data_IF_574199960410
#
_entry.id   IF_574199960410
#
_cell.length_a   1.000
_cell.length_b   1.000
_cell.length_c   1.000
_cell.angle_alpha   90.00
_cell.angle_beta   90.00
_cell.angle_gamma   90.00
#
_symmetry.space_group_name_H-M   'P 1'
#
loop_
_entity.id
_entity.type
_entity.pdbx_description
1 polymer ?
#
# COMPACT_ATOMS: atom_id res chain seq x y z
N UNK A 1 27.66 10.19 -8.08
CA UNK A 1 26.63 11.37 -8.71
C UNK A 1 25.13 10.18 -8.76
N UNK A 2 24.52 10.32 -7.13
CA UNK A 2 23.15 10.13 -7.07
C UNK A 2 22.31 11.18 -7.24
N UNK A 3 22.51 11.19 -8.40
CA UNK A 3 21.66 12.44 -9.22
C UNK A 3 20.85 13.19 -8.93
N UNK A 4 20.28 14.28 -9.35
CA UNK A 4 19.37 15.10 -9.46
C UNK A 4 17.84 14.52 -10.12
N UNK A 5 17.77 13.55 -10.64
CA UNK A 5 16.98 12.43 -11.37
C UNK A 5 16.46 11.46 -10.11
N UNK A 6 16.48 11.04 -9.04
CA UNK A 6 16.68 10.41 -8.07
C UNK A 6 15.70 11.51 -7.37
N UNK A 7 15.96 12.74 -7.11
CA UNK A 7 15.16 13.76 -6.10
C UNK A 7 14.15 14.55 -6.77
N UNK A 8 14.14 14.29 -8.82
CA UNK A 8 13.17 15.06 -9.17
C UNK A 8 11.54 14.56 -9.22
N UNK A 9 11.34 13.00 -8.76
CA UNK A 9 9.69 12.66 -8.86
C UNK A 9 9.69 13.25 -7.25
N UNK A 10 10.10 13.85 -6.45
CA UNK A 10 9.55 14.36 -4.81
C UNK A 10 9.51 16.17 -5.45
N UNK A 11 10.09 16.41 -6.07
CA UNK A 11 9.99 18.18 -6.39
C UNK A 11 10.61 18.95 -5.21
N UNK A 12 10.67 20.35 -5.52
CA UNK A 12 11.33 21.02 -4.94
C UNK A 12 10.65 20.60 -3.16
N UNK A 13 11.41 21.48 -2.14
CA UNK A 13 10.91 21.42 -0.68
C UNK A 13 10.76 19.67 -0.48
N UNK A 14 11.51 18.81 -0.86
CA UNK A 14 11.56 17.32 -0.78
C UNK A 14 12.84 17.14 0.99
N UNK A 15 11.99 16.40 1.65
CA UNK A 15 12.71 15.85 3.01
C UNK A 15 13.57 14.82 2.78
N UNK A 16 14.05 14.47 3.79
CA UNK A 16 14.47 13.16 4.44
C UNK A 16 14.27 12.29 5.54
N UNK A 17 13.84 11.59 6.08
CA UNK A 17 14.17 11.24 7.42
C UNK A 17 14.65 9.04 7.06
N UNK A 18 15.23 8.85 8.59
CA UNK A 18 15.31 7.56 8.70
C UNK A 18 13.88 7.01 8.75
N UNK A 19 13.93 5.64 8.63
CA UNK A 19 12.68 4.66 8.65
C UNK A 19 12.50 4.46 9.77
N UNK A 20 11.36 3.97 9.97
CA UNK A 20 10.97 4.05 11.62
C UNK A 20 11.22 2.48 12.26
N UNK A 21 12.41 1.61 11.84
CA UNK A 21 12.93 0.30 11.63
C UNK A 21 14.17 0.40 12.43
N UNK A 22 14.58 1.92 11.81
CA UNK A 22 15.91 1.82 12.39
C UNK A 22 16.12 3.09 13.84
N UNK A 23 17.13 2.56 14.73
CA UNK A 23 17.60 3.82 15.67
C UNK A 23 19.06 4.12 15.26
N UNK A 24 19.67 5.53 15.90
CA UNK A 24 21.42 5.30 15.97
C UNK A 24 21.47 5.59 17.27
N UNK A 25 22.94 5.00 17.02
CA UNK A 25 23.41 5.55 18.78
C UNK A 25 25.21 5.36 18.15
N UNK A 26 25.64 5.88 19.44
CA UNK A 26 27.42 5.46 19.08
C UNK A 26 27.78 4.54 18.64
N UNK A 27 27.07 3.29 18.32
CA UNK A 27 28.37 2.27 17.60
C UNK A 27 27.29 2.19 16.16
N UNK A 28 26.59 3.38 15.38
CA UNK A 28 26.24 3.39 14.38
C UNK A 28 24.49 3.19 14.32
N UNK A 29 23.81 2.34 13.48
CA UNK A 29 22.32 2.52 12.84
C UNK A 29 22.01 0.85 13.36
N UNK A 30 21.03 0.78 14.12
CA UNK A 30 20.73 -0.64 14.83
C UNK A 30 18.70 -0.96 14.54
N UNK A 31 18.39 -2.05 13.84
CA UNK A 31 16.98 -1.98 13.68
C UNK A 31 16.73 -2.13 15.18
N UNK A 32 15.62 -2.30 15.09
CA UNK A 32 14.30 -2.12 16.52
C UNK A 32 14.55 -3.54 17.29
N UNK A 33 14.97 -4.93 16.48
CA UNK A 33 15.36 -5.72 17.42
C UNK A 33 17.11 -5.86 17.70
N UNK A 34 17.72 -4.65 17.53
CA UNK A 34 18.84 -4.38 18.29
C UNK A 34 19.80 -4.71 17.68
N UNK A 35 19.65 -5.83 16.07
CA UNK A 35 20.52 -6.04 15.27
C UNK A 35 21.41 -4.86 14.34
N UNK A 36 23.02 -4.66 14.50
CA UNK A 36 23.85 -3.60 14.05
C UNK A 36 23.52 -3.53 12.15
N UNK A 37 23.62 -2.44 11.65
CA UNK A 37 23.82 -2.36 10.51
C UNK A 37 25.32 -2.08 9.61
N UNK A 38 26.00 -2.54 9.67
CA UNK A 38 27.62 -2.28 9.40
C UNK A 38 26.96 -1.23 8.06
N UNK A 39 27.53 0.58 8.02
CA UNK A 39 27.71 0.98 7.68
C UNK A 39 28.96 2.13 7.51
N UNK A 40 29.43 2.73 6.81
CA UNK A 40 30.46 3.52 6.78
C UNK A 40 30.38 4.86 7.91
N UNK A 41 31.40 5.25 8.27
CA UNK A 41 31.43 6.24 9.85
C UNK A 41 30.28 7.25 8.92
N UNK A 42 30.52 8.19 7.73
CA UNK A 42 30.10 9.26 6.91
C UNK A 42 27.84 9.06 7.44
N UNK A 43 28.23 7.69 6.47
CA UNK A 43 26.39 7.37 6.77
C UNK A 43 25.47 7.09 7.73
N UNK A 44 26.96 6.73 8.81
CA UNK A 44 26.11 6.65 10.77
C UNK A 44 25.42 7.70 11.06
N UNK A 45 26.69 8.85 10.91
CA UNK A 45 26.58 10.80 10.95
C UNK A 45 25.74 10.84 10.42
N UNK A 46 25.23 10.81 9.31
CA UNK A 46 24.36 11.37 8.34
C UNK A 46 22.83 11.03 8.76
N UNK A 47 22.96 9.42 9.19
CA UNK A 47 21.91 8.88 9.79
C UNK A 47 21.07 9.30 11.28
N UNK A 48 22.33 9.43 11.72
CA UNK A 48 22.04 10.17 13.04
C UNK A 48 21.35 11.68 12.77
N UNK A 49 21.95 12.36 11.86
CA UNK A 49 21.05 13.79 11.74
C UNK A 49 19.82 13.66 11.00
N UNK A 50 19.58 12.41 10.23
CA UNK A 50 18.02 11.81 9.74
C UNK A 50 17.24 11.25 10.37
N UNK A 51 17.52 10.98 11.79
CA UNK A 51 16.71 10.97 12.95
C UNK A 51 15.35 11.56 13.08
N UNK A 52 15.73 13.01 13.10
CA UNK A 52 14.99 13.47 12.50
C UNK A 52 14.78 14.58 11.57
N UNK A 53 13.41 14.51 10.69
CA UNK A 53 13.60 14.64 9.52
C UNK A 53 13.65 16.34 8.72
N UNK A 54 14.78 16.50 7.86
CA UNK A 54 15.88 17.29 7.49
C UNK A 54 15.60 17.29 5.85
N UNK A 55 15.07 19.01 5.47
CA UNK A 55 15.51 19.04 4.02
C UNK A 55 16.53 18.88 3.46
N UNK A 56 16.22 17.98 2.28
CA UNK A 56 17.59 18.00 1.04
C UNK A 56 18.16 19.03 0.86
N UNK A 57 17.31 20.05 0.95
CA UNK A 57 17.93 21.08 0.43
C UNK A 57 19.37 21.89 1.42
N UNK A 58 18.97 21.22 3.19
CA UNK A 58 20.31 21.77 3.85
C UNK A 58 21.08 20.27 4.05
N UNK A 59 21.61 19.22 3.27
CA UNK A 59 22.29 18.67 3.14
C UNK A 59 23.52 18.82 2.39
N UNK A 60 24.96 18.80 2.48
CA UNK A 60 26.00 19.01 1.60
C UNK A 60 25.93 17.69 0.81
N UNK A 61 25.31 17.40 -0.06
CA UNK A 61 25.41 16.97 -0.97
C UNK A 61 26.25 16.98 -2.29
N UNK A 62 27.08 18.36 -2.50
CA UNK A 62 27.86 18.33 -3.17
C UNK A 62 29.22 17.65 -2.53
N UNK A 63 29.26 17.90 -1.12
CA UNK A 63 30.44 16.88 -0.88
C UNK A 63 30.28 15.12 -1.22
N UNK A 64 31.34 14.77 -1.87
CA UNK A 64 31.60 13.74 -2.54
C UNK A 64 30.81 12.25 -1.36
N UNK A 65 31.76 12.49 -0.14
CA UNK A 65 31.43 11.43 0.93
C UNK A 65 29.91 11.79 1.74
N UNK A 66 29.49 12.55 1.49
CA UNK A 66 28.23 12.78 2.28
C UNK A 66 27.13 12.38 1.36
N UNK A 67 27.33 12.80 -0.10
CA UNK A 67 26.28 12.13 -1.51
C UNK A 67 26.53 10.35 -1.61
N UNK A 68 27.30 9.91 -0.87
CA UNK A 68 27.62 8.47 -1.37
C UNK A 68 27.35 7.94 0.22
N UNK A 69 27.03 8.94 1.45
CA UNK A 69 26.32 8.14 2.27
C UNK A 69 24.98 8.37 2.47
N UNK A 70 24.27 9.13 1.76
CA UNK A 70 22.64 9.49 1.40
C UNK A 70 22.37 8.82 0.56
N UNK A 71 23.39 8.21 -0.65
CA UNK A 71 22.97 7.48 -1.58
C UNK A 71 22.74 5.79 -1.01
N UNK A 72 23.96 5.42 0.13
CA UNK A 72 23.95 3.98 0.22
C UNK A 72 22.49 4.09 1.56
N UNK A 73 22.13 4.82 2.08
CA UNK A 73 21.13 4.76 3.00
C UNK A 73 20.08 4.68 2.40
N UNK A 74 19.86 5.37 1.44
CA UNK A 74 18.57 5.63 0.48
C UNK A 74 18.38 4.20 -0.02
N UNK A 75 19.46 3.77 -1.04
CA UNK A 75 19.86 2.47 -1.42
C UNK A 75 19.36 1.35 -0.55
N UNK A 76 19.66 1.06 0.66
CA UNK A 76 19.68 0.08 1.88
C UNK A 76 17.87 -0.06 2.01
N UNK A 77 17.46 1.06 1.93
CA UNK A 77 16.01 1.36 2.17
C UNK A 77 16.18 1.51 4.15
N UNK A 78 17.45 2.37 4.09
CA UNK A 78 17.41 3.01 5.74
C UNK A 78 16.55 4.44 5.79
N UNK A 79 17.35 5.31 5.22
CA UNK A 79 16.35 6.40 4.92
C UNK A 79 15.28 6.07 3.35
N UNK A 80 14.20 7.70 3.65
CA UNK A 80 13.62 7.59 2.38
C UNK A 80 13.44 9.10 2.69
N UNK A 81 13.44 9.21 0.81
CA UNK A 81 13.00 10.95 1.09
C UNK A 81 11.02 10.92 0.41
N UNK A 82 10.67 11.80 1.09
CA UNK A 82 9.74 12.11 1.65
C UNK A 82 9.42 13.96 0.22
N UNK A 83 8.09 14.09 -0.02
CA UNK A 83 7.57 15.25 -0.90
C UNK A 83 7.48 16.10 0.06
N UNK A 84 7.34 17.12 -0.47
CA UNK A 84 6.91 18.43 0.70
C UNK A 84 5.46 18.00 1.28
N UNK A 85 5.48 18.62 2.50
CA UNK A 85 3.84 18.65 3.17
C UNK A 85 3.20 19.38 2.17
N UNK A 86 2.12 19.11 2.21
CA UNK A 86 0.74 19.86 1.63
C UNK A 86 -0.19 19.95 2.88
N UNK A 87 -1.01 20.92 2.78
CA UNK A 87 -1.82 20.81 3.94
C UNK A 87 -3.04 20.69 3.28
N UNK A 88 -3.55 20.14 3.61
CA UNK A 88 -4.97 19.41 2.57
C UNK A 88 -6.15 19.14 3.77
N UNK A 89 -6.12 19.83 5.06
CA UNK A 89 -6.59 18.84 6.19
C UNK A 89 -8.28 19.77 5.99
N UNK A 90 -8.86 20.78 5.16
CA UNK A 90 -9.52 21.08 4.62
C UNK A 90 -10.47 20.96 3.27
N UNK A 91 -9.53 20.15 2.64
CA UNK A 91 -10.24 19.69 0.71
C UNK A 91 -10.87 18.46 1.17
N UNK A 92 -11.94 18.70 0.32
CA UNK A 92 -13.00 17.38 -0.49
C UNK A 92 -12.25 16.51 -0.54
N UNK A 93 -12.84 15.38 0.22
CA UNK A 93 -12.50 14.19 -0.20
C UNK A 93 -13.10 13.58 -1.69
N UNK A 94 -11.95 13.21 -2.62
CA UNK A 94 -11.87 12.79 -4.19
C UNK A 94 -12.33 11.47 -3.67
N UNK A 95 -11.29 10.61 -3.18
CA UNK A 95 -11.78 9.56 -3.48
C UNK A 95 -11.38 8.10 -2.24
N UNK A 96 -12.19 7.67 -1.85
CA UNK A 96 -12.13 6.70 -0.81
C UNK A 96 -11.67 5.38 -1.18
N UNK A 97 -10.47 4.78 -0.45
CA UNK A 97 -9.80 3.71 -0.71
C UNK A 97 -10.05 2.85 0.02
N UNK A 98 -10.51 1.49 0.00
CA UNK A 98 -10.47 0.43 1.13
C UNK A 98 -9.71 -0.17 0.34
N UNK A 99 -8.80 -0.51 1.91
CA UNK A 99 -7.72 -1.11 2.01
C UNK A 99 -7.94 -2.47 3.00
N UNK A 100 -8.11 -3.57 2.44
CA UNK A 100 -8.10 -4.77 3.38
C UNK A 100 -6.80 -4.74 4.16
N UNK A 101 -5.51 -4.04 4.11
CA UNK A 101 -4.28 -4.04 5.10
C UNK A 101 -3.41 -3.13 4.54
N UNK A 102 -2.44 -2.48 5.27
CA UNK A 102 -2.12 -1.16 5.05
C UNK A 102 -0.97 -1.13 3.95
N UNK A 103 -0.82 -1.82 3.58
CA UNK A 103 0.25 -1.74 1.89
C UNK A 103 -1.11 -1.93 1.06
N UNK A 104 -1.84 -2.50 1.02
CA UNK A 104 -2.38 -3.12 -0.49
C UNK A 104 -2.77 -2.13 -0.77
N UNK A 105 -3.34 -0.75 -0.56
CA UNK A 105 -3.69 0.23 -1.18
C UNK A 105 -2.30 0.92 -2.44
N UNK A 106 -1.19 1.12 -1.59
CA UNK A 106 -0.57 1.20 -2.22
C UNK A 106 0.64 0.41 -3.57
N UNK A 107 0.08 -1.38 -3.05
CA UNK A 107 0.43 -1.97 -3.80
C UNK A 107 -0.51 -1.89 -5.25
N UNK A 108 -1.69 -1.44 -4.93
CA UNK A 108 -2.82 -1.86 -5.86
C UNK A 108 -3.12 -0.58 -6.77
N UNK A 109 -2.98 0.49 -6.49
CA UNK A 109 -3.83 1.81 -6.89
C UNK A 109 -2.75 3.08 -6.44
N UNK A 110 -0.98 2.26 -5.90
CA UNK A 110 -0.35 3.36 -5.44
C UNK A 110 0.15 4.59 -6.68
N UNK A 111 0.08 4.37 -8.17
CA UNK A 111 0.32 4.97 -9.26
C UNK A 111 -0.39 6.06 -9.27
N UNK A 112 -1.96 5.59 -9.01
CA UNK A 112 -3.31 6.25 -9.42
C UNK A 112 -3.31 7.26 -8.10
N UNK A 113 -2.91 7.19 -6.64
CA UNK A 113 -2.38 7.56 -5.42
C UNK A 113 -1.89 8.98 -5.84
N UNK A 114 -0.54 8.90 -6.61
CA UNK A 114 0.45 9.02 -7.12
C UNK A 114 0.47 10.39 -7.87
N UNK A 115 0.17 9.73 -8.99
CA UNK A 115 -0.60 11.05 -10.26
C UNK A 115 -1.45 11.80 -9.45
N UNK A 116 -2.56 11.56 -8.88
CA UNK A 116 -3.57 12.61 -8.04
C UNK A 116 -3.12 13.41 -7.12
N UNK A 117 -2.14 13.25 -6.49
CA UNK A 117 -0.83 14.05 -5.50
C UNK A 117 -1.20 15.45 -5.90
N UNK A 118 -1.01 16.12 -7.24
CA UNK A 118 -0.68 17.43 -7.83
C UNK A 118 -2.06 18.04 -8.07
N UNK A 119 -3.12 17.77 -7.64
CA UNK A 119 -4.44 18.03 -7.56
C UNK A 119 -5.44 19.19 -6.25
N UNK A 120 -3.84 19.05 -5.11
CA UNK A 120 -4.36 19.37 -3.93
C UNK A 120 -5.80 18.89 -3.23
N UNK A 121 -5.86 17.50 -4.06
CA UNK A 121 -7.54 16.95 -3.62
C UNK A 121 -7.21 15.83 -2.39
N UNK A 122 -8.16 15.17 -1.83
CA UNK A 122 -7.46 14.54 -0.28
C UNK A 122 -7.69 13.29 -0.53
N UNK A 123 -7.15 11.84 -0.76
CA UNK A 123 -7.24 10.67 -0.71
C UNK A 123 -7.29 10.18 0.47
N UNK A 124 -8.19 9.44 0.98
CA UNK A 124 -8.73 8.73 2.26
C UNK A 124 -8.46 7.27 1.76
N UNK A 125 -7.65 6.79 2.40
CA UNK A 125 -7.27 5.56 2.56
C UNK A 125 -7.86 4.67 3.81
N UNK A 126 -8.71 3.91 3.75
CA UNK A 126 -9.48 3.12 5.14
C UNK A 126 -8.91 2.12 5.28
N UNK A 127 -7.70 1.52 6.01
CA UNK A 127 -7.03 0.45 6.42
C UNK A 127 -8.44 -0.66 7.16
N UNK A 128 -8.63 -1.25 6.86
CA UNK A 128 -9.83 -2.05 7.69
C UNK A 128 -9.12 -3.37 8.39
N UNK A 129 -8.79 -3.89 8.38
CA UNK A 129 -8.36 -5.03 8.87
C UNK A 129 -6.29 -4.73 9.31
N UNK A 130 -6.13 -3.35 10.00
CA UNK A 130 -5.05 -2.41 10.50
C UNK A 130 -4.46 -2.90 11.77
N UNK A 131 -5.25 -3.75 12.14
CA UNK A 131 -4.24 -5.03 13.73
C UNK A 131 -3.81 -6.17 13.14
N UNK A 132 -2.52 -6.32 12.95
CA UNK A 132 -1.94 -7.32 12.31
C UNK A 132 -0.77 -7.78 13.52
N UNK A 133 -0.72 -9.19 13.76
CA UNK A 133 0.56 -9.38 14.18
C UNK A 133 1.54 -9.78 13.51
N UNK A 134 1.22 -10.46 12.01
CA UNK A 134 1.94 -10.99 10.87
C UNK A 134 2.95 -10.33 10.55
N UNK A 135 4.22 -10.41 10.13
CA UNK A 135 5.25 -9.80 9.49
C UNK A 135 5.89 -10.82 8.16
N UNK A 136 5.96 -10.39 7.20
CA UNK A 136 6.96 -11.03 5.97
C UNK A 136 8.22 -10.35 5.84
N UNK A 137 8.66 -9.00 6.42
CA UNK A 137 9.81 -8.54 6.02
C UNK A 137 10.49 -8.68 7.26
N UNK A 138 11.01 -7.27 7.63
CA UNK A 138 12.06 -6.83 8.83
C UNK A 138 10.90 -7.12 9.58
N UNK A 139 11.73 -8.10 10.87
CA UNK A 139 11.19 -8.18 12.19
C UNK A 139 11.50 -7.50 12.95
N UNK A 140 10.09 -6.82 13.65
CA UNK A 140 9.84 -5.79 14.95
C UNK A 140 9.51 -6.54 16.14
N UNK A 141 9.83 -6.17 17.69
CA UNK A 141 9.06 -6.55 18.75
C UNK A 141 7.56 -6.39 18.56
N UNK A 142 6.61 -8.01 18.76
CA UNK A 142 5.14 -7.44 18.52
C UNK A 142 4.69 -6.40 18.84
N UNK A 143 5.12 -5.78 20.44
CA UNK A 143 4.72 -4.59 20.95
C UNK A 143 4.75 -3.20 20.42
N UNK A 144 5.62 -3.06 19.54
CA UNK A 144 6.13 -2.21 18.31
C UNK A 144 5.66 -2.58 17.24
N UNK A 145 4.97 -3.37 16.61
CA UNK A 145 4.44 -3.68 15.36
C UNK A 145 3.56 -2.69 14.63
N UNK A 146 2.32 -2.53 16.08
CA UNK A 146 1.37 -2.02 15.50
C UNK A 146 2.16 -0.49 14.95
N UNK A 147 2.67 0.22 16.23
CA UNK A 147 3.46 1.63 15.21
C UNK A 147 4.21 1.63 14.65
N UNK A 148 4.99 0.79 14.38
CA UNK A 148 5.91 0.61 13.21
C UNK A 148 4.97 0.78 11.72
N UNK A 149 4.07 0.06 11.99
CA UNK A 149 3.60 -0.32 10.66
C UNK A 149 2.47 1.12 10.14
N UNK A 150 1.76 2.04 11.28
CA UNK A 150 1.21 3.33 11.62
C UNK A 150 2.12 4.28 10.57
N UNK A 151 3.23 4.06 11.22
CA UNK A 151 4.59 4.69 10.94
C UNK A 151 4.76 4.90 9.34
N UNK A 152 4.77 3.55 8.93
CA UNK A 152 5.26 2.57 7.82
C UNK A 152 4.18 3.63 6.65
N UNK A 153 2.61 3.31 7.22
CA UNK A 153 1.46 3.56 6.18
C UNK A 153 1.50 5.31 6.29
N UNK A 154 1.95 6.55 7.19
CA UNK A 154 1.97 7.60 7.22
C UNK A 154 3.15 8.08 6.34
N UNK A 155 4.19 7.66 6.06
CA UNK A 155 5.56 7.92 5.33
C UNK A 155 4.99 7.11 3.97
N UNK A 156 4.28 6.10 3.39
CA UNK A 156 3.42 5.90 1.93
C UNK A 156 2.49 6.72 2.13
N UNK A 157 1.54 7.34 2.63
CA UNK A 157 0.66 8.34 2.43
C UNK A 157 1.20 9.45 2.36
N UNK A 158 2.32 10.12 2.82
CA UNK A 158 3.14 11.11 2.71
C UNK A 158 3.59 11.35 1.26
N UNK A 159 3.99 10.25 0.57
CA UNK A 159 5.03 10.26 -0.71
C UNK A 159 3.66 9.81 -2.14
N UNK A 160 2.88 9.05 -1.23
CA UNK A 160 1.58 8.77 -2.63
C UNK A 160 0.57 10.26 -2.58
N UNK A 161 0.66 10.53 -1.37
CA UNK A 161 -0.51 11.97 -1.60
C UNK A 161 -2.13 11.29 -0.97
N UNK A 162 -1.91 10.45 0.34
CA UNK A 162 -3.36 10.08 1.00
C UNK A 162 -3.07 10.13 2.42
N UNK A 163 -4.31 10.34 2.44
CA UNK A 163 -4.30 10.37 4.67
C UNK A 163 -5.16 8.96 4.85
N UNK A 164 -4.50 7.90 5.83
CA UNK A 164 -5.28 7.13 6.12
C UNK A 164 -5.86 7.26 7.43
N UNK A 165 -6.86 5.56 7.60
CA UNK A 165 -7.86 5.79 8.56
C UNK A 165 -7.83 4.25 9.49
N UNK A 166 -7.24 3.71 10.39
CA UNK A 166 -7.01 2.62 11.10
C UNK A 166 -8.56 2.42 11.41
N UNK A 167 -9.39 1.10 10.67
CA UNK A 167 -10.45 0.74 11.46
C UNK A 167 -10.31 -0.34 12.47
N UNK A 168 -8.78 -1.08 12.73
CA UNK A 168 -8.80 -1.65 13.76
C UNK A 168 -9.61 -3.23 13.69
N UNK A 169 -9.80 -3.55 12.92
CA UNK A 169 -10.27 -4.94 12.76
C UNK A 169 -9.01 -5.90 12.67
N UNK A 170 -9.18 -7.31 13.25
CA UNK A 170 -7.77 -7.91 13.27
C UNK A 170 -7.86 -8.81 12.10
N UNK A 171 -6.69 -9.16 11.62
CA UNK A 171 -6.12 -10.20 10.81
C UNK A 171 -7.14 -11.84 10.42
N UNK A 172 -6.98 -11.93 9.28
CA UNK A 172 -7.62 -13.41 9.27
C UNK A 172 -6.73 -14.13 10.41
N UNK A 173 -5.19 -13.98 10.27
CA UNK A 173 -4.55 -14.99 11.03
C UNK A 173 -4.87 -14.84 12.25
N UNK A 174 -5.46 -13.73 13.04
CA UNK A 174 -4.89 -13.23 14.04
C UNK A 174 -6.75 -13.58 14.80
N UNK A 175 -7.53 -13.24 14.14
CA UNK A 175 -9.28 -13.48 14.45
C UNK A 175 -9.26 -14.91 13.78
N UNK A 176 -8.83 -15.78 13.71
CA UNK A 176 -9.46 -17.18 13.21
C UNK A 176 -7.72 -17.96 13.72
N UNK A 177 -6.95 -17.83 14.05
CA UNK A 177 -5.90 -18.38 14.10
C UNK A 177 -5.49 -19.29 13.08
N UNK A 178 -5.41 -18.43 12.03
CA UNK A 178 -5.19 -19.38 10.58
C UNK A 178 -3.72 -18.95 10.08
N UNK A 179 -2.89 -20.48 9.92
CA UNK A 179 -1.68 -20.26 9.09
C UNK A 179 -1.89 -19.17 7.51
N UNK A 180 -0.58 -18.85 7.39
CA UNK A 180 -0.41 -17.83 6.27
C UNK A 180 -1.38 -18.67 4.69
N UNK A 181 -1.07 -19.96 4.98
CA UNK A 181 -1.45 -20.95 3.71
C UNK A 181 -3.54 -20.86 3.50
N UNK A 182 -3.54 -20.85 5.13
CA UNK A 182 -4.99 -21.05 5.57
C UNK A 182 -5.80 -19.70 5.04
N UNK A 183 -4.75 -18.70 4.86
CA UNK A 183 -5.69 -17.48 4.54
C UNK A 183 -5.69 -17.09 2.99
N UNK A 184 -5.44 -17.65 2.42
CA UNK A 184 -5.37 -17.93 0.57
C UNK A 184 -6.63 -19.35 0.41
N UNK A 185 -7.18 -19.03 -0.83
CA UNK A 185 -7.99 -20.31 -1.50
C UNK A 185 -9.05 -19.89 -1.24
N UNK A 186 -9.45 -18.91 -0.51
CA UNK A 186 -10.91 -18.25 -0.25
C UNK A 186 -11.65 -17.70 -2.15
N UNK A 187 -12.89 -17.98 -1.56
CA UNK A 187 -13.94 -17.53 -2.47
C UNK A 187 -15.34 -17.25 -2.42
N UNK A 188 -16.23 -16.77 -2.79
CA UNK A 188 -17.46 -16.68 -2.71
C UNK A 188 -18.13 -17.97 -1.80
N UNK A 189 -17.85 -18.70 -3.09
CA UNK A 189 -18.80 -20.08 -2.14
C UNK A 189 -18.50 -20.24 -0.94
N UNK A 190 -16.66 -20.77 -1.11
CA UNK A 190 -16.18 -21.02 0.24
C UNK A 190 -16.66 -20.22 1.49
N UNK A 191 -16.63 -18.96 1.15
CA UNK A 191 -17.20 -17.94 2.47
C UNK A 191 -18.49 -18.29 2.62
N UNK A 192 -19.21 -17.93 1.70
CA UNK A 192 -20.62 -17.87 2.11
C UNK A 192 -21.43 -19.97 2.36
N UNK A 193 -20.09 -20.71 2.34
CA UNK A 193 -20.84 -21.83 3.33
C UNK A 193 -19.96 -22.07 4.26
N UNK A 194 -18.67 -21.08 5.07
CA UNK A 194 -18.33 -21.44 6.47
C UNK A 194 -19.18 -20.17 7.04
N UNK A 195 -20.10 -20.57 8.04
CA UNK A 195 -20.69 -19.75 8.86
C UNK A 195 -20.22 -18.90 9.55
N UNK A 196 -18.94 -19.23 10.51
CA UNK A 196 -18.72 -18.16 11.00
C UNK A 196 -17.59 -16.71 9.99
N UNK A 197 -17.35 -17.22 8.88
CA UNK A 197 -16.80 -16.45 8.12
C UNK A 197 -17.92 -15.51 7.21
N UNK A 198 -18.67 -16.00 6.82
CA UNK A 198 -20.55 -15.20 6.50
C UNK A 198 -20.72 -14.41 7.07
N UNK A 199 -20.72 -14.65 8.02
CA UNK A 199 -21.35 -13.63 9.04
C UNK A 199 -20.50 -11.78 9.69
N UNK A 200 -19.39 -12.38 8.90
CA UNK A 200 -18.42 -11.09 9.05
C UNK A 200 -18.95 -10.57 8.02
N UNK A 201 -19.13 -10.58 6.79
CA UNK A 201 -19.64 -9.50 5.81
C UNK A 201 -20.39 -8.46 6.21
N UNK A 202 -21.40 -8.95 6.89
CA UNK A 202 -22.46 -8.09 7.23
C UNK A 202 -22.09 -7.29 8.36
N UNK A 203 -21.11 -7.45 9.17
CA UNK A 203 -20.76 -6.09 9.99
C UNK A 203 -19.55 -5.30 9.48
N UNK A 204 -18.75 -5.85 8.39
CA UNK A 204 -17.67 -4.89 7.82
C UNK A 204 -18.65 -4.09 6.63
N UNK A 205 -20.02 -4.69 6.30
CA UNK A 205 -21.06 -3.45 5.46
C UNK A 205 -21.51 -2.31 6.02
N UNK A 206 -21.87 -2.78 7.18
CA UNK A 206 -22.35 -1.85 8.38
C UNK A 206 -21.12 -0.76 8.71
N UNK A 207 -20.07 -1.36 8.96
CA UNK A 207 -18.82 -0.53 9.31
C UNK A 207 -18.36 0.45 8.48
N UNK A 208 -18.54 -0.38 6.78
CA UNK A 208 -18.07 0.70 5.55
C UNK A 208 -18.91 1.53 5.22
N UNK A 209 -20.33 1.14 5.62
CA UNK A 209 -21.43 1.97 5.59
C UNK A 209 -21.73 3.43 6.48
N UNK A 210 -20.99 3.16 7.58
CA UNK A 210 -21.06 4.46 8.38
C UNK A 210 -19.53 5.22 8.40
N UNK A 211 -18.70 4.74 7.45
CA UNK A 211 -17.34 5.43 7.00
C UNK A 211 -18.12 6.32 5.84
N UNK A 212 -18.89 5.38 4.92
CA UNK A 212 -19.09 6.48 3.65
C UNK A 212 -20.15 6.95 3.66
N UNK A 213 -20.96 7.36 4.80
CA UNK A 213 -21.78 8.45 5.09
C UNK A 213 -21.60 9.30 5.83
N UNK A 214 -20.43 9.72 6.35
CA UNK A 214 -19.49 10.85 6.67
C UNK A 214 -19.96 11.70 5.65
N UNK A 215 -19.66 13.08 5.86
CA UNK A 215 -20.24 13.79 5.08
C UNK A 215 -18.83 14.31 4.34
N UNK A 216 -17.66 13.98 4.67
CA UNK A 216 -16.48 14.13 3.88
C UNK A 216 -16.57 13.08 2.71
N UNK A 217 -17.55 11.96 2.70
CA UNK A 217 -17.12 10.68 2.05
C UNK A 217 -18.07 10.38 1.16
N UNK A 218 -19.24 10.76 1.72
CA UNK A 218 -20.78 10.47 1.42
C UNK A 218 -20.76 10.80 -0.36
N UNK A 219 -19.82 11.40 -1.25
CA UNK A 219 -19.83 11.88 -2.58
C UNK A 219 -18.80 11.17 -3.50
N UNK A 220 -17.75 10.68 -2.84
CA UNK A 220 -16.66 10.31 -3.08
C UNK A 220 -16.46 9.05 -3.67
N UNK A 221 -15.95 8.73 -4.86
CA UNK A 221 -15.62 7.65 -5.57
C UNK A 221 -15.04 6.35 -4.69
N UNK A 222 -15.42 5.42 -4.57
CA UNK A 222 -14.76 4.36 -4.09
C UNK A 222 -14.35 3.43 -4.65
N UNK A 223 -12.96 3.13 -4.17
CA UNK A 223 -12.06 2.37 -4.55
C UNK A 223 -11.98 0.67 -3.98
N UNK A 224 -12.62 -0.59 -4.31
CA UNK A 224 -12.45 -1.49 -3.79
C UNK A 224 -11.42 -2.55 -4.01
N UNK A 225 -10.87 -3.62 -3.37
CA UNK A 225 -10.02 -4.71 -3.46
C UNK A 225 -11.19 -6.02 -4.49
N UNK A 226 -10.72 -6.46 -5.46
CA UNK A 226 -11.39 -7.05 -6.30
C UNK A 226 -11.37 -8.65 -5.64
N UNK A 227 -11.08 -8.89 -4.87
CA UNK A 227 -10.58 -10.23 -4.16
C UNK A 227 -9.66 -11.05 -5.34
N UNK A 228 -8.92 -10.76 -5.82
CA UNK A 228 -8.50 -11.46 -6.60
C UNK A 228 -6.91 -11.72 -5.57
N UNK A 229 -6.74 -13.48 -5.82
CA UNK A 229 -5.28 -14.06 -4.64
C UNK A 229 -5.96 -14.50 -3.74
N UNK A 230 -7.81 -14.66 -3.27
CA UNK A 230 -8.48 -15.61 -2.59
C UNK A 230 -7.79 -15.23 -1.28
N UNK A 231 -7.04 -14.26 -1.12
CA UNK A 231 -6.67 -13.65 1.04
C UNK A 231 -8.25 -13.61 1.14
N UNK A 232 -8.60 -14.14 2.31
CA UNK A 232 -9.95 -14.21 3.31
C UNK A 232 -10.60 -12.92 3.35
N UNK A 233 -9.48 -11.90 4.03
CA UNK A 233 -9.04 -10.42 3.83
C UNK A 233 -10.02 -9.81 3.14
N UNK A 234 -9.30 -9.66 1.66
CA UNK A 234 -9.83 -8.74 0.45
C UNK A 234 -11.18 -9.71 0.08
N UNK A 235 -11.01 -10.87 0.19
CA UNK A 235 -12.40 -11.37 -0.64
C UNK A 235 -13.59 -11.01 0.77
N UNK A 236 -13.27 -10.91 1.73
CA UNK A 236 -14.33 -10.50 2.71
C UNK A 236 -14.98 -8.86 2.30
N UNK A 237 -13.79 -8.07 1.97
CA UNK A 237 -14.16 -6.32 1.70
C UNK A 237 -14.79 -6.44 0.39
N UNK A 238 -14.40 -7.03 -0.58
CA UNK A 238 -15.17 -7.45 -1.48
C UNK A 238 -16.28 -7.56 -1.90
N UNK A 239 -16.81 -8.48 -0.76
CA UNK A 239 -18.64 -8.84 -0.29
C UNK A 239 -18.47 -7.99 -0.04
N UNK A 240 -18.28 -7.61 1.21
CA UNK A 240 -19.33 -6.35 1.83
C UNK A 240 -19.68 -5.17 1.29
N UNK A 241 -18.16 -4.77 0.29
CA UNK A 241 -18.45 -3.57 -0.67
C UNK A 241 -20.26 -4.14 -1.69
N UNK A 242 -20.32 -5.26 -1.59
CA UNK A 242 -21.44 -5.76 -2.85
C UNK A 242 -22.47 -5.83 -2.11
N UNK A 243 -22.38 -6.39 -1.36
CA UNK A 243 -22.85 -5.98 -0.03
C UNK A 243 -24.13 -4.96 -0.09
N UNK A 244 -23.37 -3.64 -0.16
CA UNK A 244 -23.46 -2.65 -0.08
C UNK A 244 -24.41 -1.72 -1.79
N UNK A 245 -23.57 -2.71 -2.14
CA UNK A 245 -24.11 -2.07 -3.50
C UNK A 245 -25.72 -2.93 -3.92
N UNK A 246 -25.62 -4.18 -3.16
CA UNK A 246 -27.39 -4.94 -3.52
C UNK A 246 -28.20 -4.41 -2.19
N UNK A 247 -27.69 -3.64 -0.99
CA UNK A 247 -28.61 -2.82 -0.32
C UNK A 247 -29.10 -1.58 -0.58
N UNK A 248 -28.38 -1.21 -1.85
CA UNK A 248 -28.48 0.26 -2.60
C UNK A 248 -27.72 1.06 -1.45
N UNK A 249 -26.84 0.95 -0.55
CA UNK A 249 -26.06 1.86 0.12
C UNK A 249 -24.88 2.73 -0.63
N UNK A 250 -24.32 1.75 -1.74
CA UNK A 250 -23.44 2.47 -2.46
C UNK A 250 -24.13 2.44 -3.78
N UNK A 251 -23.82 3.44 -4.77
CA UNK A 251 -24.15 3.36 -5.98
C UNK A 251 -23.31 2.64 -6.80
N UNK A 252 -23.62 1.86 -7.86
CA UNK A 252 -22.46 1.12 -8.72
C UNK A 252 -21.60 2.09 -9.56
N UNK A 253 -22.51 3.17 -9.99
CA UNK A 253 -21.22 4.62 -11.08
C UNK A 253 -20.18 5.29 -9.62
N UNK A 254 -20.52 5.08 -8.23
CA UNK A 254 -19.37 5.51 -7.45
C UNK A 254 -18.54 4.28 -7.27
N UNK A 255 -18.46 3.42 -7.37
CA UNK A 255 -17.38 1.99 -6.89
C UNK A 255 -16.86 1.78 -8.39
N UNK A 256 -15.41 1.81 -8.01
CA UNK A 256 -14.48 0.62 -8.69
C UNK A 256 -13.78 -0.20 -8.11
N UNK A 257 -13.62 -1.62 -8.61
CA UNK A 257 -12.66 -2.59 -7.81
C UNK A 257 -11.03 -2.55 -8.47
N UNK A 258 -10.31 -2.44 -7.91
CA UNK A 258 -9.10 -2.66 -8.17
C UNK A 258 -8.50 -3.67 -8.24
N UNK A 259 -7.18 -4.30 -9.09
CA UNK A 259 -6.32 -5.35 -9.34
C UNK A 259 -5.59 -5.78 -8.07
N UNK A 260 -6.14 -6.67 -7.07
CA UNK A 260 -5.09 -7.35 -6.15
C UNK A 260 -3.58 -7.01 -6.35
N UNK A 261 -2.68 -6.43 -6.23
CA UNK A 261 -1.26 -6.77 -6.17
C UNK A 261 -0.67 -7.20 -5.02
N UNK A 262 0.28 -8.02 -4.65
CA UNK A 262 1.18 -8.48 -5.55
C UNK A 262 0.48 -10.15 -6.40
N UNK A 263 -0.77 -10.50 -5.61
CA UNK A 263 -1.42 -11.49 -5.90
C UNK A 263 -1.69 -11.80 -7.57
N UNK A 264 -2.26 -10.81 -8.04
CA UNK A 264 -2.72 -10.91 -9.72
C UNK A 264 -1.40 -10.79 -10.05
N UNK A 265 -0.13 -10.67 -10.17
CA UNK A 265 0.60 -10.27 -11.05
C UNK A 265 1.54 -11.75 -10.86
N UNK A 266 1.26 -12.97 -10.82
CA UNK A 266 1.56 -13.95 -10.64
C UNK A 266 0.31 -15.18 -11.06
N UNK A 267 -0.67 -14.13 -12.04
CA UNK A 267 -1.89 -15.08 -12.57
C UNK A 267 -1.57 -14.70 -14.16
N UNK A 268 -1.68 -15.98 -14.66
CA UNK A 268 -1.44 -16.04 -16.17
C UNK A 268 -2.51 -15.07 -16.87
N UNK A 269 -3.78 -15.16 -16.39
CA UNK A 269 -4.70 -14.71 -17.08
C UNK A 269 -5.60 -13.81 -16.20
N UNK A 270 -5.98 -12.43 -16.37
CA UNK A 270 -6.78 -11.74 -15.74
C UNK A 270 -8.37 -11.57 -15.96
N UNK A 271 -9.32 -11.09 -15.19
CA UNK A 271 -10.57 -11.10 -16.12
C UNK A 271 -10.87 -10.13 -17.48
N UNK A 272 -10.92 -10.54 -17.86
CA UNK A 272 -10.65 -9.92 -19.38
C UNK A 272 -12.05 -9.24 -20.06
N UNK A 273 -12.48 -8.14 -20.52
CA UNK A 273 -14.32 -7.52 -20.88
C UNK A 273 -14.14 -6.00 -20.93
N UNK A 274 -15.28 -5.38 -21.34
CA UNK A 274 -15.46 -4.07 -20.85
C UNK A 274 -15.87 -3.38 -19.75
N UNK A 275 -15.43 -4.29 -18.69
CA UNK A 275 -15.48 -3.95 -17.06
C UNK A 275 -14.04 -3.79 -16.82
N UNK A 276 -12.94 -4.21 -17.40
CA UNK A 276 -11.68 -4.29 -17.34
C UNK A 276 -10.78 -2.75 -17.62
N UNK A 277 -10.71 -2.08 -16.80
CA UNK A 277 -10.57 -0.44 -16.88
C UNK A 277 -8.97 -0.29 -16.61
N UNK A 278 -7.83 -0.43 -17.87
CA UNK A 278 -6.28 -0.20 -17.44
C UNK A 278 -6.28 1.21 -17.30
N UNK A 279 -6.08 1.64 -16.26
CA UNK A 279 -5.19 2.91 -15.84
C UNK A 279 -3.68 3.35 -16.35
N UNK A 280 -3.64 4.17 -17.36
CA UNK A 280 -2.27 4.52 -17.61
C UNK A 280 -1.91 5.28 -16.73
N UNK A 281 -0.82 5.37 -15.97
CA UNK A 281 0.25 6.14 -15.14
C UNK A 281 1.37 7.01 -15.94
N UNK A 282 2.13 8.05 -15.10
CA UNK A 282 3.38 7.99 -15.56
C UNK A 282 4.34 7.41 -14.92
N UNK A 283 5.59 7.38 -15.80
CA UNK A 283 6.55 6.33 -14.91
C UNK A 283 7.19 7.57 -13.44
N UNK A 284 6.94 8.84 -13.64
CA UNK A 284 7.11 9.31 -11.98
C UNK A 284 6.43 8.78 -11.04
N UNK A 285 4.96 8.76 -11.49
CA UNK A 285 3.89 8.39 -10.33
C UNK A 285 3.87 6.49 -10.06
N UNK A 286 4.80 5.87 -11.06
CA UNK A 286 5.37 4.68 -10.69
C UNK A 286 6.55 4.38 -9.23
N UNK A 287 7.50 5.51 -10.14
CA UNK A 287 8.46 5.41 -9.45
C UNK A 287 7.94 6.14 -7.66
N UNK A 288 7.13 6.88 -7.60
CA UNK A 288 6.85 6.92 -6.29
C UNK A 288 5.96 6.02 -5.44
N UNK A 289 5.05 5.33 -6.28
CA UNK A 289 4.85 3.80 -5.83
C UNK A 289 5.86 2.88 -5.18
N UNK A 290 6.62 2.87 -6.06
CA UNK A 290 8.16 1.70 -5.53
C UNK A 290 8.71 2.43 -4.34
N UNK A 291 9.19 3.94 -4.32
CA UNK A 291 9.43 4.15 -2.77
C UNK A 291 8.62 4.27 -1.72
N UNK A 292 7.15 4.09 -2.05
CA UNK A 292 6.32 3.98 -0.80
C UNK A 292 6.40 2.89 -0.55
N UNK A 293 6.39 1.63 -1.57
CA UNK A 293 6.45 0.37 -1.06
C UNK A 293 7.23 -0.34 -0.11
N UNK A 294 8.94 0.52 -0.60
CA UNK A 294 9.79 0.11 0.23
C UNK A 294 10.04 0.61 1.39
N UNK A 295 9.12 1.55 1.82
CA UNK A 295 8.54 1.82 3.32
C UNK A 295 8.22 0.71 4.40
N UNK A 296 7.39 -0.74 3.67
CA UNK A 296 6.62 -1.25 4.22
C UNK A 296 7.49 -2.26 4.57
N UNK A 297 8.54 -2.07 5.36
CA UNK A 297 9.78 -3.24 5.65
C UNK A 297 9.00 -4.30 6.29
N UNK A 298 8.33 -4.18 7.46
CA UNK A 298 7.36 -4.84 8.09
C UNK A 298 6.57 -6.03 6.72
N UNK A 299 5.85 -5.67 6.23
CA UNK A 299 5.23 -6.27 4.94
C UNK A 299 5.51 -6.85 3.78
N UNK A 300 6.65 -6.09 3.12
CA UNK A 300 6.96 -6.15 1.91
C UNK A 300 8.17 -6.46 1.85
N UNK A 301 8.43 -7.80 0.91
CA UNK A 301 9.74 -7.97 0.63
C UNK A 301 10.34 -7.44 -0.99
N UNK A 302 11.67 -7.52 -1.36
CA UNK A 302 12.03 -6.73 -2.75
C UNK A 302 11.46 -7.75 -3.54
N UNK A 303 11.24 -9.01 -3.90
CA UNK A 303 10.58 -9.97 -4.63
C UNK A 303 9.05 -9.00 -5.24
N UNK A 304 8.31 -8.97 -3.76
CA UNK A 304 6.77 -8.24 -4.29
C UNK A 304 7.16 -7.12 -4.44
N UNK A 305 7.91 -6.58 -4.30
CA UNK A 305 8.03 -4.98 -5.25
C UNK A 305 8.22 -4.61 -6.63
N UNK A 306 9.26 -5.60 -6.93
CA UNK A 306 9.71 -6.21 -8.43
C UNK A 306 8.43 -6.51 -9.02
N UNK A 307 7.69 -7.35 -8.61
CA UNK A 307 6.19 -8.20 -9.13
C UNK A 307 5.05 -7.18 -9.54
N UNK A 308 5.45 -6.38 -8.72
CA UNK A 308 4.54 -4.85 -8.90
C UNK A 308 5.04 -4.15 -9.87
N UNK A 309 6.51 -3.89 -9.94
CA UNK A 309 6.85 -2.88 -11.23
C UNK A 309 6.88 -3.99 -12.66
N UNK A 310 6.81 -4.89 -12.80
CA UNK A 310 7.26 -6.00 -13.52
C UNK A 310 5.76 -5.86 -14.00
N UNK A 311 4.36 -5.84 -13.50
CA UNK A 311 3.12 -6.24 -13.71
C UNK A 311 2.82 -4.44 -14.47
N UNK A 312 3.10 -3.33 -13.63
CA UNK A 312 2.65 -2.11 -14.55
C UNK A 312 3.16 -1.76 -15.60
N UNK A 313 4.62 -2.38 -15.78
CA UNK A 313 5.14 -1.97 -17.44
C UNK A 313 4.66 -3.18 -18.01
N UNK A 314 4.42 -4.30 -17.55
CA UNK A 314 3.91 -5.60 -18.89
C UNK A 314 2.59 -5.43 -19.71
N UNK A 315 1.60 -4.88 -18.81
CA UNK A 315 0.51 -4.12 -19.14
C UNK A 315 0.66 -3.15 -19.99
N UNK A 316 1.40 -2.49 -19.80
CA UNK A 316 1.47 -0.91 -20.43
C UNK A 316 1.38 -0.55 -22.18
N UNK A 317 2.25 -1.95 -22.71
CA UNK A 317 2.64 -1.85 -24.07
C UNK A 317 3.64 -1.06 -24.74
N UNK A 318 2.71 0.19 -24.47
CA UNK A 318 3.21 1.67 -24.67
C UNK A 318 4.62 2.12 -24.02
N UNK A 319 5.13 1.71 -22.94
CA UNK A 319 6.07 1.93 -22.10
C UNK A 319 5.60 2.62 -20.60
N UNK A 320 4.59 3.23 -20.85
CA UNK A 320 3.75 3.60 -20.00
C UNK A 320 3.46 2.47 -19.03
N UNK A 321 3.47 2.43 -17.38
CA UNK A 321 2.88 1.78 -16.37
C UNK A 321 1.30 1.70 -16.35
N UNK A 322 1.11 0.78 -15.82
CA UNK A 322 -0.91 0.66 -15.80
C UNK A 322 -0.80 0.00 -14.57
N UNK A 323 -2.28 0.23 -13.97
CA UNK A 323 -2.59 -0.53 -12.82
C UNK A 323 -4.62 -0.81 -13.31
N UNK A 324 -4.96 -2.13 -12.89
CA UNK A 324 -5.85 -2.34 -13.63
C UNK A 324 -6.95 -2.16 -12.17
N UNK A 325 -8.26 -2.01 -12.82
CA UNK A 325 -9.02 -1.65 -12.41
C UNK A 325 -10.88 -2.01 -13.09
N UNK A 326 -11.61 -2.30 -12.26
CA UNK A 326 -13.24 -3.10 -12.98
C UNK A 326 -14.27 -2.38 -12.24
N UNK A 327 -15.04 -1.84 -13.46
CA UNK A 327 -16.42 -1.37 -12.78
C UNK A 327 -17.14 -2.81 -12.37
N UNK A 328 -18.07 -2.02 -11.47
CA UNK A 328 -19.01 -2.77 -10.64
C UNK A 328 -20.78 -3.00 -11.34
N UNK A 329 -20.60 -2.73 -12.85
CA UNK A 329 -22.19 -2.58 -13.63
C UNK A 329 -21.15 -3.33 -15.04
N UNK A 330 -21.51 -4.97 -15.31
CA UNK A 330 -20.92 -5.58 -16.52
C UNK A 330 -21.52 -6.79 -16.49
N UNK A 331 -22.36 -7.63 -17.48
CA UNK A 331 -22.37 -8.99 -17.19
C UNK A 331 -21.15 -9.59 -17.56
N UNK A 332 -21.08 -10.23 -16.31
CA UNK A 332 -19.22 -10.94 -16.32
C UNK A 332 -18.80 -11.14 -15.16
N UNK A 333 -19.35 -10.93 -13.96
CA UNK A 333 -18.94 -10.88 -12.41
C UNK A 333 -17.74 -11.65 -12.49
N UNK A 334 -16.20 -10.81 -11.92
CA UNK A 334 -15.19 -11.50 -11.50
C UNK A 334 -15.50 -13.10 -11.46
N UNK A 335 -14.79 -13.94 -12.24
CA UNK A 335 -14.57 -15.88 -11.78
C UNK A 335 -14.08 -15.60 -10.50
N UNK A 336 -14.56 -15.60 -9.11
CA UNK A 336 -13.96 -15.57 -7.96
C UNK A 336 -13.35 -17.06 -8.24
N UNK A 337 -12.64 -17.84 -9.01
CA UNK A 337 -12.48 -19.25 -9.16
C UNK A 337 -10.90 -19.40 -8.75
N UNK A 338 -10.76 -19.34 -8.04
CA UNK A 338 -9.31 -18.92 -7.05
C UNK A 338 -8.53 -20.86 -6.83
N UNK A 339 -9.60 -21.42 -7.40
CA UNK A 339 -9.31 -23.34 -7.46
C UNK A 339 -8.05 -23.58 -7.59
N UNK A 340 -7.30 -22.43 -9.38
CA UNK A 340 -5.92 -22.43 -10.06
C UNK A 340 -4.43 -22.24 -9.51
N UNK A 341 -4.73 -21.75 -8.14
CA UNK A 341 -3.81 -20.46 -7.90
C UNK A 341 -3.06 -21.17 -6.71
N UNK A 342 -2.92 -22.46 -6.10
CA UNK A 342 -2.28 -22.99 -4.86
C UNK A 342 -0.53 -22.96 -5.64
N UNK A 343 -0.25 -22.78 -5.74
CA UNK A 343 1.39 -23.36 -6.44
C UNK A 343 2.60 -22.55 -6.85
N UNK A 344 2.37 -20.89 -6.37
CA UNK A 344 4.49 -20.48 -6.96
C UNK A 344 4.15 -19.58 -5.46
N UNK A 345 3.38 -18.60 -4.61
CA UNK A 345 3.69 -17.88 -3.10
C UNK A 345 4.45 -18.65 -2.21
N UNK A 346 4.37 -19.75 -1.84
CA UNK A 346 4.54 -20.17 -1.05
C UNK A 346 5.97 -20.32 -0.57
N UNK A 347 7.03 -19.29 -1.76
CA UNK A 347 8.73 -19.79 -1.26
C UNK A 347 9.27 -18.42 -1.27
#
# INVERSE_FOLDING_TARGET
MICADALAPFGPGATVCLLPHFTTGTDGIRTFGGRRIPVDPAAADLAAALAVETAVASLPLDEPATAHAFAQLCEAGIATILPAVRDQAAAPVEAVILSPHVDDAALSVGAQLAARRCHGRRQLVCNIFSDQSYQTGLRVPGSALGEVARAEDRLAGRILGYESRDLAFSGAQDRHGLSLAQTLGWNRETICAEPLVAGEISTLADCLAAVLAEPACRSAPVLAPSGIGGHLDHVLVALATEELLAARVLEPARITFYEDLPYAAGMPELPQGDFSRPIKTSLNALTLKLAALAVFRTRLRTPQIALCKARALDLGGDGLPVEMTFAAAGAGRLPMDSSRLVGSMAT
#
